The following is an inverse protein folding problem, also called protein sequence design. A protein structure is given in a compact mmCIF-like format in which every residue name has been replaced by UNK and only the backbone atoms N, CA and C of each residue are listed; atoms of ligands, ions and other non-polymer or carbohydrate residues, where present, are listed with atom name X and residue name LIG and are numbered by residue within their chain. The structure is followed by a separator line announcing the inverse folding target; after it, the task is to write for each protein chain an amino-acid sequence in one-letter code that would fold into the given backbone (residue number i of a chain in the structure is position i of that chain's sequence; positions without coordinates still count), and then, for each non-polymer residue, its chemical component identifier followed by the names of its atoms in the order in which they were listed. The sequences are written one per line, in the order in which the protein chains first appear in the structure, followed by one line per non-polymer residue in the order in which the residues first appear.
data_IF_570821352298
#
_entry.id   IF_570821352298
#
_cell.length_a   1.000
_cell.length_b   1.000
_cell.length_c   1.000
_cell.angle_alpha   90.00
_cell.angle_beta   90.00
_cell.angle_gamma   90.00
#
_symmetry.space_group_name_H-M   'P 1'
#
loop_
_entity.id
_entity.type
_entity.pdbx_description
1 polymer ?
#
# COMPACT_ATOMS: atom_id res chain seq x y z
N UNK A 1 -29.76 6.97 9.95
CA UNK A 1 -29.59 7.12 8.87
C UNK A 1 -28.97 6.13 7.88
N UNK A 2 -29.66 4.97 7.55
CA UNK A 2 -28.85 3.68 6.47
C UNK A 2 -28.47 4.64 4.99
N UNK A 3 -27.43 4.81 4.68
CA UNK A 3 -26.96 5.01 3.62
C UNK A 3 -27.18 3.41 2.77
N UNK A 4 -28.25 2.83 1.97
CA UNK A 4 -27.88 1.94 1.25
C UNK A 4 -26.64 1.80 -0.13
N UNK A 5 -25.71 1.27 0.20
CA UNK A 5 -24.63 0.96 -0.49
C UNK A 5 -25.05 0.64 -2.19
N UNK A 6 -25.12 1.07 -3.19
CA UNK A 6 -25.56 0.20 -4.33
C UNK A 6 -24.16 -0.08 -4.72
N UNK A 7 -24.51 -1.54 -4.26
CA UNK A 7 -22.93 -2.65 -5.10
C UNK A 7 -23.00 -2.58 -6.73
N UNK A 8 -22.38 -1.25 -7.76
CA UNK A 8 -22.25 -1.54 -8.97
C UNK A 8 -21.32 -2.60 -9.34
N UNK A 9 -22.12 -4.30 -9.59
CA UNK A 9 -21.46 -4.94 -9.84
C UNK A 9 -21.54 -5.05 -11.79
N UNK A 10 -20.02 -4.43 -12.24
CA UNK A 10 -19.69 -5.05 -13.61
C UNK A 10 -19.30 -6.16 -13.71
N UNK A 11 -20.44 -7.35 -13.80
CA UNK A 11 -19.39 -8.61 -14.67
C UNK A 11 -20.11 -8.82 -15.90
N UNK A 12 -19.21 -8.64 -16.98
CA UNK A 12 -19.14 -8.67 -18.52
C UNK A 12 -19.99 -10.51 -18.42
N UNK A 13 -21.13 -10.22 -19.22
CA UNK A 13 -21.52 -11.84 -19.82
C UNK A 13 -20.88 -12.01 -20.78
N UNK A 14 -20.71 -13.23 -20.63
CA UNK A 14 -20.12 -14.18 -22.22
C UNK A 14 -20.80 -15.19 -22.45
N UNK A 15 -21.90 -15.31 -23.52
CA UNK A 15 -22.89 -16.37 -23.38
C UNK A 15 -22.60 -17.53 -24.67
N UNK A 16 -22.70 -18.80 -24.34
CA UNK A 16 -22.10 -19.47 -25.42
C UNK A 16 -22.30 -21.15 -25.16
N UNK A 17 -24.22 -21.19 -25.65
CA UNK A 17 -24.69 -22.97 -25.30
C UNK A 17 -24.34 -23.92 -25.70
N UNK A 18 -24.10 -25.20 -25.59
CA UNK A 18 -25.19 -26.20 -26.70
C UNK A 18 -23.76 -27.69 -25.61
N UNK A 19 -24.86 -28.51 -25.39
CA UNK A 19 -26.08 -29.07 -25.50
C UNK A 19 -25.80 -30.48 -25.67
N UNK A 20 -26.18 -31.45 -24.16
CA UNK A 20 -26.53 -32.46 -24.07
C UNK A 20 -27.10 -33.62 -23.04
N UNK A 21 -28.36 -33.29 -22.82
CA UNK A 21 -28.93 -34.45 -22.04
C UNK A 21 -28.85 -35.92 -22.08
N UNK A 22 -28.09 -35.88 -20.66
CA UNK A 22 -28.14 -37.74 -19.83
C UNK A 22 -28.81 -37.63 -19.21
N UNK A 23 -30.13 -38.72 -19.36
CA UNK A 23 -30.88 -39.18 -17.93
C UNK A 23 -30.35 -40.49 -16.79
N UNK A 24 -30.33 -40.36 -16.01
CA UNK A 24 -29.66 -41.62 -15.22
C UNK A 24 -29.63 -41.39 -13.75
N UNK A 25 -30.98 -42.02 -13.41
CA UNK A 25 -31.63 -42.99 -11.92
C UNK A 25 -30.82 -42.25 -10.99
N UNK A 26 -31.84 -41.88 -9.63
CA UNK A 26 -32.12 -41.62 -8.66
C UNK A 26 -31.36 -42.85 -7.36
N UNK A 27 -30.42 -42.64 -6.47
CA UNK A 27 -30.44 -43.33 -5.36
C UNK A 27 -31.08 -42.66 -3.99
N UNK A 28 -31.70 -43.44 -2.71
CA UNK A 28 -31.76 -42.54 -1.53
C UNK A 28 -30.35 -42.19 -0.55
N UNK A 29 -30.11 -40.70 -0.74
CA UNK A 29 -29.21 -40.75 0.08
C UNK A 29 -29.41 -40.27 1.38
N UNK A 30 -29.30 -41.04 2.50
CA UNK A 30 -29.82 -40.99 3.67
C UNK A 30 -29.41 -39.40 3.94
N UNK A 31 -29.75 -38.35 4.21
CA UNK A 31 -29.52 -36.64 4.34
C UNK A 31 -29.51 -36.47 5.85
N UNK A 32 -28.07 -36.82 6.68
CA UNK A 32 -27.78 -36.63 7.73
C UNK A 32 -27.44 -34.60 7.63
N UNK A 33 -28.65 -34.42 7.91
CA UNK A 33 -28.42 -32.46 8.35
C UNK A 33 -27.52 -32.76 9.25
N UNK A 34 -26.09 -31.98 8.84
CA UNK A 34 -25.28 -31.54 9.69
C UNK A 34 -25.86 -30.05 9.92
N UNK A 35 -26.16 -29.33 11.33
CA UNK A 35 -26.70 -27.95 11.19
C UNK A 35 -25.50 -27.27 11.54
N UNK A 36 -25.63 -25.81 10.93
CA UNK A 36 -25.27 -24.75 11.67
C UNK A 36 -23.82 -24.48 11.21
N UNK A 37 -23.21 -24.25 9.98
CA UNK A 37 -21.90 -23.11 9.53
C UNK A 37 -22.23 -22.21 8.46
N UNK A 38 -23.46 -22.40 8.20
CA UNK A 38 -24.03 -20.86 6.79
C UNK A 38 -24.25 -19.74 7.40
N UNK A 39 -24.76 -19.35 8.78
CA UNK A 39 -24.94 -18.23 9.19
C UNK A 39 -23.58 -17.28 9.41
N UNK A 40 -22.38 -17.68 10.13
CA UNK A 40 -21.64 -16.90 10.51
C UNK A 40 -20.73 -16.63 9.27
N UNK A 41 -20.71 -17.38 8.27
CA UNK A 41 -19.94 -17.41 6.92
C UNK A 41 -20.55 -15.82 5.85
N UNK A 42 -22.30 -16.08 6.44
CA UNK A 42 -22.91 -14.79 5.61
C UNK A 42 -22.67 -13.59 6.24
N UNK A 43 -22.77 -13.39 8.04
CA UNK A 43 -22.37 -12.32 8.44
C UNK A 43 -21.16 -11.98 8.32
N UNK A 44 -19.79 -12.77 7.98
CA UNK A 44 -18.89 -12.01 7.73
C UNK A 44 -18.56 -11.86 6.21
N UNK A 45 -19.62 -12.77 5.33
CA UNK A 45 -19.49 -11.15 4.22
C UNK A 45 -20.24 -9.92 4.21
N UNK A 46 -21.52 -9.65 4.67
CA UNK A 46 -21.87 -8.63 5.11
C UNK A 46 -21.02 -7.44 5.88
N UNK A 47 -20.39 -8.34 6.95
CA UNK A 47 -19.15 -7.41 7.65
C UNK A 47 -18.03 -6.73 6.43
N UNK A 48 -17.55 -7.69 5.98
CA UNK A 48 -16.67 -7.60 4.43
C UNK A 48 -17.50 -6.29 3.40
N UNK A 49 -18.56 -6.37 3.31
CA UNK A 49 -18.94 -5.45 2.43
C UNK A 49 -19.52 -4.04 2.87
N UNK A 50 -19.65 -4.10 4.25
CA UNK A 50 -19.79 -2.87 5.05
C UNK A 50 -18.88 -2.12 4.95
N UNK A 51 -17.13 -2.85 5.36
CA UNK A 51 -16.42 -2.33 5.67
C UNK A 51 -15.47 -1.68 3.94
N UNK A 52 -15.94 -2.29 2.90
CA UNK A 52 -15.71 -2.15 1.75
C UNK A 52 -16.51 -0.54 1.31
N UNK A 53 -17.83 -0.63 1.37
CA UNK A 53 -18.56 0.33 1.34
C UNK A 53 -18.34 1.67 1.94
N UNK A 54 -17.37 1.49 3.44
CA UNK A 54 -17.33 2.75 4.17
C UNK A 54 -15.63 3.47 3.40
N UNK A 55 -15.10 2.48 3.12
CA UNK A 55 -13.75 3.15 2.38
C UNK A 55 -13.49 3.26 1.14
N UNK A 56 -14.52 3.05 0.15
CA UNK A 56 -14.78 3.37 -0.92
C UNK A 56 -14.45 5.02 -0.72
N UNK A 57 -13.39 5.65 -2.04
CA UNK A 57 -13.24 6.92 -2.00
C UNK A 57 -12.90 7.71 -1.10
N UNK A 58 -11.97 7.37 -0.16
CA UNK A 58 -11.68 7.77 1.11
C UNK A 58 -10.18 7.84 1.01
N UNK A 59 -9.79 8.09 0.04
CA UNK A 59 -8.29 8.01 -0.03
C UNK A 59 -7.19 7.33 0.56
N UNK A 60 -7.52 5.86 1.14
CA UNK A 60 -6.88 5.42 2.17
C UNK A 60 -7.16 5.73 3.66
N UNK A 61 -8.56 5.96 3.60
CA UNK A 61 -8.96 6.57 5.05
C UNK A 61 -8.73 8.16 5.19
N UNK A 62 -8.02 8.91 4.47
CA UNK A 62 -7.63 10.17 4.73
C UNK A 62 -8.80 11.14 4.84
N UNK A 63 -9.33 10.99 4.19
CA UNK A 63 -10.73 12.03 4.06
C UNK A 63 -11.77 11.72 5.05
N UNK A 64 -11.63 10.51 6.02
CA UNK A 64 -12.30 9.93 6.78
C UNK A 64 -12.30 11.29 8.29
N UNK A 65 -13.24 11.19 9.22
CA UNK A 65 -13.24 11.61 10.24
C UNK A 65 -12.82 10.89 11.51
N UNK A 66 -12.50 11.35 12.31
CA UNK A 66 -11.90 10.89 13.44
C UNK A 66 -13.08 9.55 14.01
N UNK A 67 -14.68 9.78 14.29
CA UNK A 67 -15.17 8.73 14.91
C UNK A 67 -15.49 7.73 13.56
N UNK A 68 -15.14 8.17 12.07
CA UNK A 68 -15.40 7.08 11.17
C UNK A 68 -14.53 6.25 10.98
N UNK A 69 -12.82 6.94 11.53
CA UNK A 69 -11.64 5.55 11.65
C UNK A 69 -12.19 4.81 12.74
N UNK A 70 -12.77 4.96 13.79
CA UNK A 70 -13.06 4.35 15.22
C UNK A 70 -13.54 2.95 14.84
N UNK A 71 -14.94 3.71 14.26
CA UNK A 71 -15.91 2.47 14.08
C UNK A 71 -15.62 1.62 12.80
N UNK A 72 -14.27 2.21 11.89
CA UNK A 72 -14.25 1.26 10.81
C UNK A 72 -13.37 0.44 11.56
N UNK A 73 -11.97 1.03 12.47
CA UNK A 73 -11.30 0.25 13.14
C UNK A 73 -11.79 -1.56 14.36
N UNK A 74 -12.55 -0.65 14.59
CA UNK A 74 -13.80 -1.98 15.58
C UNK A 74 -13.95 -3.08 14.67
N UNK A 75 -14.62 -2.43 13.30
CA UNK A 75 -15.40 -3.54 12.05
C UNK A 75 -13.82 -4.61 11.70
N UNK A 76 -12.76 -3.91 11.59
CA UNK A 76 -11.80 -4.68 11.39
C UNK A 76 -11.08 -5.79 12.67
N UNK A 77 -11.37 -4.84 13.65
CA UNK A 77 -11.64 -5.83 14.98
C UNK A 77 -12.13 -7.24 14.93
N UNK A 78 -13.20 -7.42 14.33
CA UNK A 78 -14.49 -8.25 14.12
C UNK A 78 -13.48 -9.25 13.52
N UNK A 79 -13.10 -9.24 12.42
CA UNK A 79 -12.78 -9.78 11.55
C UNK A 79 -11.25 -10.21 11.91
N UNK A 80 -10.63 -9.50 12.67
CA UNK A 80 -9.34 -9.92 13.04
C UNK A 80 -9.41 -11.08 14.53
N UNK A 81 -10.54 -10.57 15.21
CA UNK A 81 -10.76 -11.95 15.86
C UNK A 81 -11.38 -13.29 15.15
N UNK A 82 -12.26 -13.14 14.46
CA UNK A 82 -12.81 -14.41 13.43
C UNK A 82 -11.60 -15.15 12.56
N UNK A 83 -10.22 -14.43 12.76
CA UNK A 83 -9.37 -14.33 11.68
C UNK A 83 -8.56 -15.10 12.21
N UNK A 84 -9.09 -15.55 13.83
CA UNK A 84 -7.49 -16.54 15.00
C UNK A 84 -7.29 -17.86 14.91
N UNK A 85 -5.95 -17.84 14.19
CA UNK A 85 -5.88 -19.57 14.14
C UNK A 85 -5.75 -19.49 12.71
N UNK A 86 -6.60 -18.89 11.90
CA UNK A 86 -6.22 -19.09 10.63
C UNK A 86 -4.54 -18.87 10.30
N UNK A 87 -4.17 -19.47 9.50
CA UNK A 87 -2.69 -19.57 9.11
C UNK A 87 -2.27 -18.83 7.97
N UNK A 88 -2.21 -17.85 7.79
CA UNK A 88 -2.72 -17.09 6.48
C UNK A 88 -1.10 -16.88 5.59
N UNK A 89 0.04 -16.96 6.48
CA UNK A 89 1.38 -17.38 5.37
C UNK A 89 1.17 -18.41 4.98
N UNK A 90 0.46 -19.58 5.49
CA UNK A 90 0.44 -20.81 4.31
C UNK A 90 -0.86 -20.79 3.65
N UNK A 91 -1.51 -19.34 3.60
CA UNK A 91 -2.88 -19.85 2.55
C UNK A 91 -2.21 -19.59 1.13
N UNK A 92 -2.37 -19.94 0.33
CA UNK A 92 -2.19 -19.82 -1.16
C UNK A 92 -2.67 -18.20 -1.52
N UNK A 93 -4.31 -17.71 -0.61
CA UNK A 93 -4.51 -16.58 -1.03
C UNK A 93 -4.06 -15.92 -0.60
N UNK A 94 -2.56 -15.72 0.05
CA UNK A 94 -2.06 -14.61 0.66
C UNK A 94 -1.39 -14.15 -1.09
N UNK A 95 -0.79 -14.75 -1.56
CA UNK A 95 -0.51 -14.55 -3.03
C UNK A 95 -1.03 -14.26 -4.15
N UNK A 96 -0.61 -12.40 -4.45
CA UNK A 96 -1.98 -12.03 -5.36
C UNK A 96 -1.17 -10.20 -5.39
N UNK A 97 -1.94 -9.74 -6.16
CA UNK A 97 -2.24 -8.07 -6.17
C UNK A 97 -3.03 -7.32 -4.99
N UNK A 98 -3.01 -6.31 -4.33
CA UNK A 98 -3.64 -5.84 -3.36
C UNK A 98 -3.70 -4.34 -3.31
N UNK A 99 -4.92 -3.78 -3.66
CA UNK A 99 -4.81 -2.30 -3.13
C UNK A 99 -5.03 -1.99 -1.36
N UNK A 100 -3.98 -0.73 -1.60
CA UNK A 100 -4.35 -0.49 0.06
C UNK A 100 -5.06 0.83 0.06
N UNK A 101 -6.84 -0.05 0.60
CA UNK A 101 -7.98 0.83 0.77
C UNK A 101 -8.28 1.44 1.98
N UNK A 102 -7.46 1.11 3.19
CA UNK A 102 -7.86 1.84 4.23
C UNK A 102 -6.37 1.88 4.85
N UNK A 103 -6.13 2.78 5.88
CA UNK A 103 -5.02 2.59 6.71
C UNK A 103 -4.87 3.48 8.08
N UNK A 104 -5.13 2.65 9.15
CA UNK A 104 -5.30 3.42 10.51
C UNK A 104 -3.69 3.32 11.61
N UNK A 105 -3.31 4.74 11.94
CA UNK A 105 -2.19 5.18 12.90
C UNK A 105 -2.67 5.20 14.25
N UNK A 106 -4.17 5.24 14.37
CA UNK A 106 -4.79 5.84 15.68
C UNK A 106 -4.19 4.68 17.15
N UNK A 107 -3.37 3.79 17.21
CA UNK A 107 -3.49 2.85 17.97
C UNK A 107 -2.05 3.02 17.99
N UNK A 108 -1.44 3.45 17.16
CA UNK A 108 0.20 3.51 16.65
C UNK A 108 0.79 4.81 17.60
N UNK A 109 0.98 4.60 18.87
CA UNK A 109 1.60 5.74 19.92
C UNK A 109 2.91 5.80 19.17
N UNK A 110 3.52 6.84 18.46
CA UNK A 110 4.54 8.09 18.08
C UNK A 110 4.86 7.55 16.96
N UNK A 111 4.06 6.61 16.09
CA UNK A 111 3.83 6.78 14.76
C UNK A 111 3.89 8.09 13.87
N UNK A 112 5.10 9.07 13.19
CA UNK A 112 4.44 10.20 12.84
C UNK A 112 4.50 10.10 11.50
N UNK A 113 3.79 10.50 10.62
CA UNK A 113 2.96 10.07 9.50
C UNK A 113 1.66 8.87 9.19
N UNK A 114 2.04 9.24 7.76
CA UNK A 114 1.05 8.13 6.93
C UNK A 114 1.53 6.78 6.85
N UNK A 115 0.93 5.79 7.12
CA UNK A 115 1.20 4.20 7.34
C UNK A 115 1.83 3.57 6.34
N UNK A 116 0.88 3.97 4.87
CA UNK A 116 1.35 3.97 3.49
C UNK A 116 2.16 5.42 3.33
N UNK A 117 2.58 4.88 2.45
CA UNK A 117 2.88 6.13 1.43
C UNK A 117 4.31 7.21 2.03
N UNK A 118 4.22 6.85 3.40
CA UNK A 118 5.13 7.86 4.18
C UNK A 118 5.26 9.20 3.85
N UNK A 119 6.27 10.17 3.90
CA UNK A 119 6.71 11.57 3.66
C UNK A 119 5.82 11.81 2.11
N UNK A 120 5.97 10.83 0.97
CA UNK A 120 4.68 11.24 -0.39
C UNK A 120 4.08 10.86 0.23
N UNK A 121 3.11 10.86 0.81
CA UNK A 121 1.26 11.19 1.79
C UNK A 121 1.33 11.68 2.62
N UNK A 122 2.45 12.55 3.30
CA UNK A 122 2.43 13.84 4.03
C UNK A 122 1.75 15.21 3.23
N UNK A 123 0.98 16.17 4.37
CA UNK A 123 0.54 17.60 3.92
C UNK A 123 1.36 18.14 2.68
N UNK A 124 2.73 18.33 2.52
CA UNK A 124 3.73 18.91 1.39
C UNK A 124 3.64 18.08 0.40
N UNK A 125 3.77 16.56 0.63
CA UNK A 125 3.95 15.39 -0.28
C UNK A 125 2.84 15.15 -1.14
N UNK A 126 1.29 15.96 -0.36
CA UNK A 126 0.06 15.59 -1.28
C UNK A 126 -0.13 16.61 -2.12
N UNK A 127 0.06 17.64 -1.74
CA UNK A 127 0.59 18.56 -3.31
C UNK A 127 1.52 18.28 -4.50
N UNK A 128 2.51 17.99 -4.37
CA UNK A 128 3.43 18.07 -4.84
C UNK A 128 3.23 16.57 -5.93
N UNK A 129 3.17 15.28 -4.95
CA UNK A 129 2.72 13.83 -5.54
C UNK A 129 1.45 13.42 -5.65
N UNK A 130 0.73 13.96 -6.52
CA UNK A 130 -1.12 13.63 -6.19
C UNK A 130 -1.09 12.25 -6.18
N UNK A 131 -1.28 11.55 -5.22
CA UNK A 131 -1.21 9.88 -5.35
C UNK A 131 -2.61 9.38 -5.99
N UNK A 132 -2.47 8.12 -7.06
CA UNK A 132 -2.87 8.05 -7.51
C UNK A 132 -3.46 6.17 -7.40
N UNK A 133 -2.06 5.92 -6.70
CA UNK A 133 -2.69 4.38 -6.08
C UNK A 133 -2.05 4.24 -4.68
N UNK A 134 -2.31 3.09 -4.33
CA UNK A 134 -0.87 2.99 -3.44
C UNK A 134 -1.66 0.75 -3.55
N UNK A 135 -0.65 0.37 -3.47
CA UNK A 135 -0.39 -1.08 -4.02
C UNK A 135 0.35 -1.69 -2.84
N UNK A 136 0.19 -3.08 -2.45
CA UNK A 136 1.07 -3.97 -1.90
C UNK A 136 0.57 -5.77 -2.77
N UNK A 137 1.76 -6.13 -3.38
CA UNK A 137 1.56 -7.49 -3.66
C UNK A 137 2.46 -8.40 -3.02
N UNK A 138 2.10 -9.47 -2.71
CA UNK A 138 3.17 -10.64 -2.17
C UNK A 138 3.00 -11.72 -3.56
N UNK A 139 4.56 -11.45 -3.85
CA UNK A 139 4.25 -12.54 -5.45
C UNK A 139 4.81 -14.09 -4.82
N UNK A 140 4.42 -14.92 -6.00
CA UNK A 140 5.24 -15.83 -5.91
C UNK A 140 6.63 -15.99 -6.05
N UNK A 141 7.43 -16.85 -4.70
CA UNK A 141 8.83 -16.83 -5.08
C UNK A 141 9.15 -17.59 -3.60
N UNK A 142 10.87 -18.38 -3.82
CA UNK A 142 10.95 -19.02 -3.19
C UNK A 142 12.40 -18.67 -2.08
N UNK A 143 12.84 -17.09 -1.08
CA UNK A 143 10.80 -17.22 -0.33
C UNK A 143 10.38 -16.37 -1.59
N UNK A 144 8.84 -15.73 -1.31
CA UNK A 144 8.04 -15.06 -1.31
C UNK A 144 8.67 -13.53 -1.26
N UNK A 145 8.04 -12.42 -2.34
CA UNK A 145 8.34 -11.03 -2.57
C UNK A 145 7.45 -10.17 -2.42
N UNK A 146 7.55 -9.49 -1.49
CA UNK A 146 6.22 -8.39 -0.94
C UNK A 146 6.86 -6.99 -1.64
N UNK A 147 5.64 -6.11 -2.51
CA UNK A 147 6.11 -5.32 -3.25
C UNK A 147 4.88 -4.43 -2.97
N UNK A 148 5.74 -3.11 -2.55
CA UNK A 148 4.92 -1.72 -2.09
C UNK A 148 5.20 -1.27 -3.53
N UNK A 149 4.09 -0.30 -3.53
CA UNK A 149 4.05 0.93 -4.83
C UNK A 149 3.09 1.59 -4.43
N UNK A 150 3.65 3.11 -4.54
CA UNK A 150 3.13 4.19 -3.97
C UNK A 150 2.74 4.71 -5.59
N UNK A 151 1.86 5.11 -6.73
CA UNK A 151 1.84 5.64 -7.74
C UNK A 151 1.30 6.63 -7.79
N UNK A 152 1.82 8.39 -8.42
CA UNK A 152 1.28 9.52 -8.17
C UNK A 152 1.44 10.22 -9.06
N UNK A 153 0.84 11.71 -9.09
CA UNK A 153 0.82 12.37 -10.45
C UNK A 153 1.85 13.61 -9.85
N UNK A 154 3.46 13.68 -10.57
CA UNK A 154 4.44 14.74 -9.75
C UNK A 154 3.38 16.32 -10.22
N UNK A 155 3.15 17.38 -9.56
CA UNK A 155 2.29 18.82 -9.91
C UNK A 155 1.25 18.13 -10.65
N UNK A 156 0.54 16.87 -10.50
CA UNK A 156 -0.39 16.45 -11.43
C UNK A 156 -0.04 16.07 -13.30
N UNK A 157 0.89 16.34 -13.65
CA UNK A 157 0.95 15.93 -14.92
C UNK A 157 2.52 15.05 -15.35
N UNK A 158 3.16 14.99 -14.28
CA UNK A 158 4.15 13.44 -14.86
C UNK A 158 3.79 12.57 -13.88
N UNK A 159 3.27 11.19 -14.42
CA UNK A 159 2.96 10.03 -14.27
C UNK A 159 4.74 9.90 -13.19
N UNK A 160 4.27 9.12 -12.14
CA UNK A 160 5.44 8.33 -11.49
C UNK A 160 5.58 7.15 -10.50
N UNK A 161 6.41 6.74 -9.56
CA UNK A 161 5.81 5.82 -8.35
C UNK A 161 6.89 5.87 -7.33
N UNK A 162 7.05 5.85 -6.20
CA UNK A 162 8.14 4.95 -5.03
C UNK A 162 7.94 3.36 -5.10
N UNK A 163 8.43 2.78 -5.18
CA UNK A 163 8.43 1.32 -5.61
C UNK A 163 9.55 0.80 -4.21
N UNK A 164 9.12 -0.18 -3.69
CA UNK A 164 9.61 -1.41 -2.63
C UNK A 164 9.86 -2.81 -3.06
N UNK A 165 10.45 -3.39 -2.72
CA UNK A 165 10.71 -4.61 -3.10
C UNK A 165 11.29 -5.54 -2.51
N UNK A 166 11.35 -6.65 -1.57
CA UNK A 166 11.23 -6.79 -0.50
C UNK A 166 11.05 -8.37 -0.38
N UNK A 167 11.95 -9.41 0.10
CA UNK A 167 11.82 -10.92 0.57
C UNK A 167 10.92 -10.83 1.81
N UNK A 168 10.22 -11.72 1.73
CA UNK A 168 9.20 -11.85 3.20
C UNK A 168 9.93 -13.32 3.91
N UNK A 169 10.24 -13.37 5.27
CA UNK A 169 10.83 -14.22 6.16
C UNK A 169 9.52 -14.17 7.17
N UNK A 170 9.40 -15.81 7.54
CA UNK A 170 8.76 -16.02 8.65
C UNK A 170 9.06 -14.95 10.28
N UNK A 171 8.58 -14.67 10.91
CA UNK A 171 8.69 -13.80 11.85
C UNK A 171 7.97 -13.84 13.39
N UNK A 172 8.91 -14.40 14.46
CA UNK A 172 7.95 -15.33 15.01
C UNK A 172 7.19 -16.88 15.30
N UNK A 173 7.32 -17.36 15.95
CA UNK A 173 6.98 -19.13 15.94
C UNK A 173 5.34 -19.16 16.12
N UNK A 174 4.72 -17.94 14.90
CA UNK A 174 3.16 -17.77 14.99
C UNK A 174 2.65 -18.11 13.70
N UNK A 175 3.47 -18.64 12.78
CA UNK A 175 2.44 -18.73 11.73
C UNK A 175 1.46 -17.53 11.10
N UNK A 176 1.58 -16.43 11.64
CA UNK A 176 0.84 -15.31 11.32
C UNK A 176 1.71 -14.40 11.01
N UNK A 177 3.01 -13.96 11.35
CA UNK A 177 3.78 -12.68 11.66
C UNK A 177 4.71 -12.88 10.29
N UNK A 178 4.90 -11.87 9.55
CA UNK A 178 6.24 -11.89 8.25
C UNK A 178 6.78 -10.81 8.95
N UNK A 179 8.18 -10.86 8.32
CA UNK A 179 8.97 -9.60 8.14
C UNK A 179 9.38 -9.61 6.95
N UNK A 180 9.62 -8.30 6.54
CA UNK A 180 9.72 -8.23 4.75
C UNK A 180 10.89 -6.84 5.19
N UNK A 181 12.16 -7.65 4.48
CA UNK A 181 13.41 -6.72 4.32
C UNK A 181 13.72 -6.14 2.90
N UNK A 182 13.19 -4.99 2.29
CA UNK A 182 12.97 -4.09 1.47
C UNK A 182 14.57 -3.57 1.09
N UNK A 183 14.72 -3.51 -0.18
CA UNK A 183 15.91 -2.78 -1.01
C UNK A 183 15.57 -1.76 -0.90
N UNK A 184 16.55 -0.92 -1.27
CA UNK A 184 16.33 0.91 -1.50
C UNK A 184 15.42 0.77 -2.35
N UNK A 185 14.36 1.76 -1.72
CA UNK A 185 13.20 2.35 -2.94
C UNK A 185 13.94 2.58 -4.36
N UNK A 186 13.04 2.57 -5.31
CA UNK A 186 13.17 2.73 -6.51
C UNK A 186 11.98 4.58 -6.75
N UNK A 187 12.56 5.41 -7.03
CA UNK A 187 11.75 6.48 -7.52
C UNK A 187 11.60 6.51 -9.54
N UNK A 188 10.53 6.51 -9.43
CA UNK A 188 10.27 6.82 -11.37
C UNK A 188 9.39 7.56 -11.32
N UNK A 189 9.72 7.94 -12.61
CA UNK A 189 8.87 9.13 -13.67
C UNK A 189 8.95 8.57 -15.20
N UNK A 190 7.93 8.76 -15.55
CA UNK A 190 7.16 8.63 -16.78
C UNK A 190 7.73 7.24 -17.61
N UNK A 191 7.65 6.46 -16.36
CA UNK A 191 8.44 4.93 -16.60
C UNK A 191 9.79 5.29 -17.73
N UNK A 192 10.71 6.48 -17.43
CA UNK A 192 11.94 5.70 -17.94
C UNK A 192 12.64 6.38 -17.06
N UNK A 193 12.44 7.39 -16.56
CA UNK A 193 13.87 7.55 -15.07
C UNK A 193 13.50 6.98 -13.95
N UNK A 194 14.13 6.21 -13.94
CA UNK A 194 14.70 5.42 -12.50
C UNK A 194 16.09 5.72 -11.76
N UNK A 195 15.28 5.85 -9.95
CA UNK A 195 16.58 6.31 -8.93
C UNK A 195 16.22 5.26 -8.19
N UNK A 196 17.50 4.87 -7.63
CA UNK A 196 17.38 4.14 -6.21
C UNK A 196 17.71 4.90 -5.43
N UNK A 197 16.82 5.49 -4.05
CA UNK A 197 16.94 6.60 -3.06
C UNK A 197 16.56 5.91 -2.16
N UNK A 198 17.35 6.49 -0.68
CA UNK A 198 17.38 5.83 0.68
C UNK A 198 17.98 4.70 0.44
N UNK A 199 18.23 4.29 2.04
CA UNK A 199 18.88 2.80 2.72
C UNK A 199 17.53 1.68 2.31
N UNK A 200 18.13 0.66 2.87
CA UNK A 200 17.32 -0.54 2.78
C UNK A 200 16.34 -0.24 4.22
N UNK A 201 14.82 -1.15 4.01
CA UNK A 201 14.36 -0.68 5.65
C UNK A 201 13.66 -1.96 5.48
N UNK A 202 13.27 -2.72 6.63
CA UNK A 202 12.27 -3.83 7.29
C UNK A 202 10.84 -3.09 7.91
N UNK A 203 9.91 -4.25 7.57
CA UNK A 203 8.64 -3.75 8.21
C UNK A 203 8.46 -5.33 8.77
N UNK A 204 7.74 -5.51 9.97
CA UNK A 204 7.05 -5.89 10.63
C UNK A 204 5.51 -6.01 10.37
N UNK A 205 4.80 -7.19 9.60
CA UNK A 205 3.68 -7.33 9.66
C UNK A 205 2.77 -8.33 9.95
N UNK A 206 1.71 -8.62 10.44
CA UNK A 206 0.83 -9.81 10.78
C UNK A 206 -0.65 -9.78 9.20
N UNK A 207 -0.55 -10.86 9.06
CA UNK A 207 -1.91 -10.92 8.23
C UNK A 207 -2.51 -11.82 9.25
N UNK A 208 -3.84 -10.66 9.82
CA UNK A 208 -4.68 -11.28 11.13
C UNK A 208 -6.18 -11.80 10.40
N UNK A 209 -6.13 -11.03 9.37
CA UNK A 209 -7.72 -11.78 8.18
C UNK A 209 -7.41 -12.06 6.58
N UNK A 210 -7.82 -13.28 6.27
CA UNK A 210 -7.96 -13.51 4.74
C UNK A 210 -8.96 -14.42 3.96
N UNK A 211 -9.61 -13.38 3.08
CA UNK A 211 -10.18 -14.27 2.36
C UNK A 211 -10.00 -13.92 1.00
N UNK A 212 -10.85 -14.45 0.02
CA UNK A 212 -10.67 -14.07 -1.41
C UNK A 212 -10.75 -12.28 -1.92
N UNK A 213 -11.49 -11.60 -0.95
CA UNK A 213 -11.99 -9.89 -1.47
C UNK A 213 -10.74 -9.55 -0.80
N UNK A 214 -10.43 -9.58 0.80
CA UNK A 214 -9.88 -8.85 1.41
C UNK A 214 -8.25 -9.62 2.04
N UNK A 215 -7.51 -8.88 2.59
CA UNK A 215 -7.06 -9.01 3.70
C UNK A 215 -6.57 -7.93 4.77
N UNK A 216 -6.41 -8.27 5.89
CA UNK A 216 -6.18 -7.58 7.14
C UNK A 216 -4.79 -7.60 7.85
N UNK A 217 -4.24 -6.17 7.58
CA UNK A 217 -2.87 -6.21 7.93
C UNK A 217 -2.48 -5.42 9.23
N UNK A 218 -2.08 -6.19 10.28
CA UNK A 218 -1.82 -5.21 11.25
C UNK A 218 -0.14 -5.21 11.60
N UNK A 219 0.50 -4.11 11.27
CA UNK A 219 1.99 -3.53 11.82
C UNK A 219 2.56 -3.63 13.37
N UNK A 220 3.54 -4.10 13.38
CA UNK A 220 4.21 -4.20 14.72
C UNK A 220 3.62 -3.31 15.43
N UNK A 221 3.55 -2.38 15.36
CA UNK A 221 3.47 -0.96 16.03
C UNK A 221 1.70 -0.49 16.29
N UNK A 222 0.98 -1.63 15.92
CA UNK A 222 -0.45 -1.57 15.94
C UNK A 222 -0.89 -0.63 14.91
N UNK A 223 -0.81 -0.10 13.71
CA UNK A 223 -1.11 0.44 12.67
C UNK A 223 -2.02 -1.29 12.08
N UNK A 224 -3.25 -0.44 11.51
CA UNK A 224 -4.22 -1.27 11.00
C UNK A 224 -3.93 -1.22 9.16
N UNK A 225 -3.91 -2.22 8.76
CA UNK A 225 -4.47 -2.07 7.12
C UNK A 225 -5.49 -2.75 6.68
N UNK A 226 -6.29 -2.48 5.31
CA UNK A 226 -6.83 -3.02 4.84
C UNK A 226 -7.04 -3.07 3.42
N UNK A 227 -6.37 -4.36 2.74
CA UNK A 227 -6.23 -4.57 1.47
C UNK A 227 -7.41 -5.33 0.78
N UNK A 228 -7.49 -4.66 -0.25
CA UNK A 228 -8.62 -5.71 -1.55
C UNK A 228 -7.63 -6.07 -2.47
N UNK A 229 -7.93 -7.60 -2.91
CA UNK A 229 -7.52 -8.13 -3.97
C UNK A 229 -8.13 -7.76 -5.81
N UNK A 230 -6.75 -7.47 -6.03
CA UNK A 230 -7.17 -7.36 -7.25
C UNK A 230 -7.31 -5.92 -8.14
N UNK A 231 -8.15 -5.90 -8.74
CA UNK A 231 -8.46 -4.53 -9.38
C UNK A 231 -7.58 -3.78 -10.10
N UNK A 232 -7.43 -2.41 -9.36
CA UNK A 232 -6.48 -1.81 -10.40
C UNK A 232 -4.66 -2.14 -9.83
N UNK A 233 -4.89 -3.13 -8.73
CA UNK A 233 -3.34 -3.41 -8.67
C UNK A 233 -2.82 -4.57 -9.47
N UNK A 234 -4.01 -5.02 -10.44
CA UNK A 234 -3.79 -5.93 -11.77
C UNK A 234 -3.36 -5.38 -12.35
N UNK A 235 -3.04 -4.10 -12.74
CA UNK A 235 -2.85 -2.98 -13.81
C UNK A 235 -1.67 -2.38 -13.24
N UNK A 236 -1.18 -2.89 -12.25
CA UNK A 236 -0.52 -1.78 -11.47
C UNK A 236 1.41 -2.18 -11.67
N UNK A 237 1.67 -3.31 -12.60
CA UNK A 237 2.97 -3.94 -12.87
C UNK A 237 3.86 -3.93 -12.17
N UNK A 238 2.75 -4.89 -11.15
CA UNK A 238 3.34 -5.01 -9.79
C UNK A 238 4.52 -5.97 -9.57
N UNK A 239 4.86 -7.32 -10.10
CA UNK A 239 6.04 -7.66 -11.05
C UNK A 239 7.28 -7.02 -11.34
N UNK A 240 7.57 -6.11 -12.05
CA UNK A 240 8.36 -5.22 -12.28
C UNK A 240 8.34 -4.60 -11.39
N UNK A 241 8.08 -4.00 -10.31
CA UNK A 241 8.36 -3.09 -9.43
C UNK A 241 9.18 -2.93 -8.58
N UNK A 242 10.89 -2.05 -8.48
CA UNK A 242 11.83 -2.64 -7.46
C UNK A 242 13.03 -3.31 -8.59
N UNK A 243 12.70 -3.68 -9.64
CA UNK A 243 13.48 -4.52 -10.58
C UNK A 243 14.12 -3.60 -11.79
N UNK A 244 14.35 -2.16 -11.29
CA UNK A 244 14.38 -0.97 -12.56
C UNK A 244 16.22 -1.02 -11.98
N UNK A 245 16.62 -0.60 -13.19
CA UNK A 245 18.47 -0.28 -12.70
C UNK A 245 17.92 1.18 -12.42
N UNK A 246 18.69 2.09 -11.87
CA UNK A 246 19.04 3.47 -11.86
C UNK A 246 19.52 4.14 -13.04
N UNK A 247 18.94 4.99 -13.41
CA UNK A 247 19.63 5.20 -15.19
C UNK A 247 20.54 6.47 -15.07
N UNK A 248 21.55 6.45 -15.22
CA UNK A 248 22.52 6.80 -15.59
C UNK A 248 22.12 8.57 -15.85
N UNK A 249 21.41 8.74 -16.95
CA UNK A 249 20.82 9.63 -17.41
C UNK A 249 19.55 10.14 -16.36
N UNK A 250 18.97 9.96 -15.55
CA UNK A 250 18.45 9.96 -14.22
C UNK A 250 19.24 10.81 -13.23
N UNK A 251 20.43 10.02 -12.94
CA UNK A 251 21.23 10.66 -12.08
C UNK A 251 21.69 11.98 -12.48
N UNK A 252 22.24 12.10 -13.78
CA UNK A 252 23.03 13.23 -14.41
C UNK A 252 21.67 14.20 -14.24
N UNK A 253 20.35 13.96 -14.65
CA UNK A 253 19.56 15.21 -14.44
C UNK A 253 19.21 15.41 -12.82
N UNK A 254 19.34 14.49 -12.12
CA UNK A 254 19.12 15.25 -11.05
C UNK A 254 20.36 15.71 -9.96
N UNK A 255 21.41 15.36 -10.80
CA UNK A 255 22.70 16.30 -10.23
C UNK A 255 22.50 17.91 -10.58
N UNK A 256 22.35 17.49 -12.24
CA UNK A 256 22.48 18.64 -13.08
C UNK A 256 20.89 19.77 -12.31
N UNK A 257 19.94 19.69 -12.11
CA UNK A 257 19.03 20.05 -11.45
C UNK A 257 19.56 20.43 -10.09
N UNK A 258 19.94 20.15 -9.16
CA UNK A 258 20.58 20.25 -7.93
C UNK A 258 21.56 21.44 -7.96
N UNK A 259 22.40 20.98 -9.20
CA UNK A 259 23.72 22.26 -9.44
C UNK A 259 22.89 23.31 -9.97
N UNK A 260 21.94 23.74 -10.53
CA UNK A 260 21.33 24.78 -10.98
C UNK A 260 20.70 25.17 -10.06
N UNK A 261 19.94 24.60 -8.90
CA UNK A 261 19.07 25.22 -7.90
C UNK A 261 20.29 25.86 -6.84
N UNK A 262 21.53 25.26 -6.99
CA UNK A 262 22.27 25.58 -6.07
C UNK A 262 22.96 27.23 -6.75
N UNK A 263 23.32 27.11 -7.72
CA UNK A 263 24.04 28.22 -8.78
C UNK A 263 23.20 29.50 -9.04
N UNK A 264 21.64 29.28 -8.91
CA UNK A 264 20.87 30.30 -8.80
C UNK A 264 20.29 30.55 -7.85
N UNK A 265 20.51 30.22 -6.31
CA UNK A 265 20.36 30.53 -5.02
C UNK A 265 21.59 31.47 -4.34
N UNK A 266 22.60 31.12 -5.55
CA UNK A 266 24.03 32.09 -5.03
C UNK A 266 23.59 33.32 -5.99
N UNK A 267 23.28 33.30 -7.02
CA UNK A 267 23.37 34.65 -8.01
C UNK A 267 22.18 35.08 -7.16
N UNK A 268 20.97 34.51 -7.03
CA UNK A 268 19.61 35.27 -6.52
C UNK A 268 20.91 35.98 -4.80
N UNK A 269 21.28 35.31 -4.52
CA UNK A 269 22.07 35.56 -2.72
C UNK A 269 22.57 37.20 -3.50
N UNK A 270 23.68 37.06 -3.99
CA UNK A 270 24.35 37.58 -4.62
C UNK A 270 24.35 39.17 -4.97
N UNK A 271 22.90 39.04 -5.22
CA UNK A 271 21.84 40.57 -5.79
C UNK A 271 22.06 41.24 -4.55
N UNK A 272 21.93 42.32 -4.86
CA UNK A 272 21.38 43.64 -4.07
C UNK A 272 19.32 43.63 -3.48
N UNK A 273 18.95 42.84 -4.39
CA UNK A 273 17.37 42.80 -4.22
C UNK A 273 17.25 42.21 -2.92
N UNK A 274 16.38 42.85 -2.04
CA UNK A 274 16.16 41.65 -0.76
C UNK A 274 15.29 40.52 -1.31
N UNK A 275 14.25 40.66 -2.11
CA UNK A 275 13.08 39.58 -2.79
C UNK A 275 14.11 38.53 -3.17
N UNK A 276 14.99 39.11 -3.92
CA UNK A 276 15.76 37.97 -4.36
C UNK A 276 16.60 37.00 -3.10
N UNK A 277 17.12 37.94 -2.51
CA UNK A 277 17.45 37.01 -1.49
C UNK A 277 16.76 36.15 -0.92
N UNK A 278 15.30 36.59 -0.79
CA UNK A 278 14.60 35.55 0.02
C UNK A 278 14.25 34.35 -0.66
N UNK A 279 14.50 34.53 -2.32
CA UNK A 279 13.93 33.40 -2.98
C UNK A 279 15.09 32.86 -2.87
N UNK A 280 16.37 33.20 -2.68
CA UNK A 280 17.48 32.32 -2.67
C UNK A 280 17.42 31.33 -1.35
N UNK A 281 17.16 31.78 0.16
CA UNK A 281 16.81 30.83 0.93
C UNK A 281 15.50 29.73 0.92
N UNK A 282 15.02 30.14 0.31
CA UNK A 282 13.67 29.15 -0.70
C UNK A 282 14.57 28.28 -2.07
N UNK A 283 15.04 28.64 -2.41
CA UNK A 283 15.85 27.57 -3.18
C UNK A 283 17.08 26.60 -2.35
N UNK A 284 17.38 27.42 -1.44
CA UNK A 284 18.61 26.60 -0.48
C UNK A 284 17.82 25.39 0.38
N UNK A 285 16.74 25.62 0.64
CA UNK A 285 15.42 25.07 1.54
C UNK A 285 15.62 23.37 0.70
N UNK A 286 14.77 24.08 -0.96
CA UNK A 286 14.65 22.99 -1.21
C UNK A 286 15.83 21.93 -1.69
N UNK A 287 16.76 22.75 -1.76
CA UNK A 287 17.95 22.02 -2.24
C UNK A 287 17.93 20.96 -1.46
N UNK A 288 18.17 21.13 0.18
CA UNK A 288 18.40 20.82 1.38
C UNK A 288 17.09 19.78 1.39
N UNK A 289 16.21 20.10 0.73
CA UNK A 289 14.75 18.79 1.09
C UNK A 289 14.37 17.87 0.30
N UNK A 290 15.43 18.68 -1.24
CA UNK A 290 15.25 16.98 -1.99
C UNK A 290 16.46 16.29 -1.55
N UNK A 291 17.38 16.76 -1.68
CA UNK A 291 18.44 16.26 -1.03
C UNK A 291 18.52 15.00 0.08
N UNK A 292 17.77 15.48 0.88
CA UNK A 292 17.24 14.63 2.43
C UNK A 292 16.58 13.49 1.70
N UNK A 293 15.38 13.57 0.83
CA UNK A 293 14.28 12.93 0.71
C UNK A 293 15.40 11.92 -0.53
N UNK A 294 15.85 12.43 -1.26
CA UNK A 294 17.23 11.12 -2.11
C UNK A 294 17.54 10.37 -1.29
N UNK A 295 17.98 10.89 -0.04
CA UNK A 295 19.03 10.50 0.92
C UNK A 295 18.67 9.41 1.81
N UNK A 296 17.27 9.73 2.07
CA UNK A 296 16.60 8.89 3.18
C UNK A 296 15.72 8.07 2.45
N UNK A 297 15.35 8.30 1.02
CA UNK A 297 14.06 7.43 0.30
C UNK A 297 12.39 7.90 0.67
N UNK A 298 12.61 8.63 1.11
CA UNK A 298 11.25 9.38 1.96
C UNK A 298 10.83 8.46 3.06
N UNK A 299 11.89 7.21 3.58
CA UNK A 299 11.45 6.18 5.07
C UNK A 299 11.29 7.28 6.15
N UNK A 300 10.39 6.95 6.59
CA UNK A 300 10.51 7.61 8.30
C UNK A 300 11.20 6.26 8.80
N UNK A 301 12.14 6.17 9.54
CA UNK A 301 13.32 5.49 10.35
C UNK A 301 12.73 5.99 11.48
N UNK A 302 12.21 5.31 12.40
CA UNK A 302 12.16 5.25 13.95
C UNK A 302 13.23 4.38 14.35
N UNK A 303 13.92 4.80 15.05
CA UNK A 303 15.66 3.93 15.92
C UNK A 303 15.53 2.72 16.05
N UNK A 304 13.95 2.25 16.73
CA UNK A 304 13.82 1.07 17.76
C UNK A 304 13.44 -0.04 16.81
N UNK A 305 13.50 -0.14 15.33
CA UNK A 305 13.47 -1.34 14.32
C UNK A 305 14.53 -1.65 14.12
N UNK A 306 16.05 -1.37 14.22
CA UNK A 306 17.41 -1.51 14.03
C UNK A 306 18.32 -2.20 15.05
N UNK A 307 17.49 -2.76 16.01
CA UNK A 307 18.36 -3.03 17.53
C UNK A 307 17.57 -4.37 17.24
N UNK A 308 17.78 -5.56 16.40
CA UNK A 308 17.84 -6.58 16.56
C UNK A 308 18.57 -7.15 15.29
N UNK A 309 19.57 -7.44 15.20
CA UNK A 309 21.24 -7.97 14.99
C UNK A 309 20.89 -9.12 15.87
#
# INVERSE_FOLDING_TARGET
MQMQCFVRSKYYHNSGLLGRRVVRRSAPTNTVSLPVQTEDHADLKALVDDIICRVEGTDGGINLSDAQKDEIDLLLDKLREAGKGSRPVKDPRLIGNYVVVYTSTRRAPGQKGQAAGGRFRGALGRSLFKTTGVFQSVLAGDPPIAVNKVAFNLLGLIPGYVGLRGRVEPFGDDDESVSVYFDPPILSFAGKLHLRIGPKSSVQLATTYLDERIRVGLGSRGSLFLFTRGGAADAADMDLVGQQRTSWVGVAAVWAFLAILVVTGALLWASANPLARVAAIISGFLTVGISAVLNRGGIIQDDKEINHK
#
